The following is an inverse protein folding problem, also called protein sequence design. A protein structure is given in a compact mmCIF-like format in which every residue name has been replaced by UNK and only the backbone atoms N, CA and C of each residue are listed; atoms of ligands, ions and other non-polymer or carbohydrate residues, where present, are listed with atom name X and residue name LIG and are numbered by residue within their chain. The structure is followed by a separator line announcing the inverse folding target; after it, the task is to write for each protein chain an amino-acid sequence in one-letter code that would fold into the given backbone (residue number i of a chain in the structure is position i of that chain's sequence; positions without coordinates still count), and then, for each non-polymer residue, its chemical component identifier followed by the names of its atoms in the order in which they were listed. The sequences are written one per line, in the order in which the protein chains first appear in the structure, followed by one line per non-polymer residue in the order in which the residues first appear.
data_IF_949814570863
#
_entry.id   IF_949814570863
#
_cell.length_a   1.000
_cell.length_b   1.000
_cell.length_c   1.000
_cell.angle_alpha   90.00
_cell.angle_beta   90.00
_cell.angle_gamma   90.00
#
_symmetry.space_group_name_H-M   'P 1'
#
loop_
_entity.id
_entity.type
_entity.pdbx_description
1 polymer ?
#
# COMPACT_ATOMS: atom_id res chain seq x y z
N UNK A 1 6.09 24.31 -6.07
CA UNK A 1 5.58 25.76 -5.93
C UNK A 1 6.78 26.98 -5.93
N UNK A 2 7.56 27.27 -4.94
CA UNK A 2 8.99 28.46 -4.96
C UNK A 2 9.96 28.50 -6.07
N UNK A 3 9.68 27.12 -6.89
CA UNK A 3 10.30 27.22 -8.83
C UNK A 3 9.49 28.39 -9.75
N UNK A 4 8.28 28.19 -9.00
CA UNK A 4 6.74 28.78 -9.85
C UNK A 4 6.44 30.14 -9.65
N UNK A 5 6.55 30.65 -7.99
CA UNK A 5 6.14 31.44 -7.28
C UNK A 5 7.06 31.69 -6.36
N UNK A 6 8.18 32.46 -6.25
CA UNK A 6 8.93 32.55 -5.41
C UNK A 6 8.53 33.27 -4.03
N UNK A 7 7.38 34.43 -4.11
CA UNK A 7 6.73 35.39 -3.11
C UNK A 7 6.02 34.26 -2.21
N UNK A 8 5.69 33.16 -2.71
CA UNK A 8 4.70 32.60 -1.92
C UNK A 8 5.31 31.98 -1.04
N UNK A 9 4.08 31.83 0.47
CA UNK A 9 4.38 32.07 1.51
C UNK A 9 4.06 30.55 2.57
N UNK A 10 4.90 29.79 2.24
CA UNK A 10 4.37 28.20 2.19
C UNK A 10 5.04 28.18 3.90
N UNK A 11 3.22 27.80 4.93
CA UNK A 11 3.39 27.29 5.93
C UNK A 11 2.32 25.81 6.03
N UNK A 12 3.78 25.14 6.99
CA UNK A 12 2.89 23.35 6.56
C UNK A 12 3.26 23.03 8.35
N UNK A 13 2.12 22.13 8.49
CA UNK A 13 1.85 22.01 9.83
C UNK A 13 1.95 20.15 10.22
N UNK A 14 2.85 20.21 10.50
CA UNK A 14 3.24 18.17 11.07
C UNK A 14 2.89 17.52 12.74
N UNK A 15 1.71 16.88 12.78
CA UNK A 15 1.71 16.96 14.05
C UNK A 15 2.78 15.87 14.88
N UNK A 16 3.77 15.36 14.43
CA UNK A 16 5.16 14.45 14.26
C UNK A 16 6.01 15.90 14.84
N UNK A 17 7.17 15.03 15.54
CA UNK A 17 8.32 15.82 15.99
C UNK A 17 9.47 16.36 14.60
N UNK A 18 9.32 15.31 13.44
CA UNK A 18 9.89 15.66 12.34
C UNK A 18 9.36 14.97 11.20
N UNK A 19 9.21 15.84 10.08
CA UNK A 19 8.41 15.32 9.21
C UNK A 19 9.23 14.24 8.02
N UNK A 20 8.41 14.37 7.03
CA UNK A 20 8.77 12.76 6.22
C UNK A 20 8.63 11.74 6.38
N UNK A 21 8.84 11.30 7.58
CA UNK A 21 9.00 9.88 7.90
C UNK A 21 8.34 8.81 6.79
N UNK A 22 8.92 7.76 6.46
CA UNK A 22 8.26 6.56 5.28
C UNK A 22 8.17 5.12 6.54
N UNK A 23 6.61 5.00 6.70
CA UNK A 23 6.08 4.14 6.83
C UNK A 23 6.85 3.18 6.28
N UNK A 24 6.43 3.10 5.17
CA UNK A 24 7.27 1.45 4.41
C UNK A 24 8.39 1.41 4.67
N UNK A 25 9.45 1.87 5.39
CA UNK A 25 11.02 1.39 5.87
C UNK A 25 10.57 0.90 7.00
N UNK A 26 9.35 0.82 7.69
CA UNK A 26 9.74 0.58 9.29
C UNK A 26 9.82 -1.34 9.27
N UNK A 27 9.76 -2.10 8.17
CA UNK A 27 10.20 -3.38 8.17
C UNK A 27 11.55 -3.96 8.42
N UNK A 28 12.27 -2.69 7.58
CA UNK A 28 14.34 -2.80 7.02
C UNK A 28 14.14 -1.89 8.40
N UNK A 29 13.86 -1.49 9.46
CA UNK A 29 14.29 -1.05 10.79
C UNK A 29 14.25 -1.99 11.98
N UNK A 30 12.77 -3.07 11.63
CA UNK A 30 12.72 -3.93 12.36
C UNK A 30 13.91 -5.07 12.43
N UNK A 31 14.40 -5.12 10.68
CA UNK A 31 15.17 -6.54 10.38
C UNK A 31 16.81 -5.93 10.35
N UNK A 32 17.10 -4.54 11.01
CA UNK A 32 18.13 -4.03 11.44
C UNK A 32 18.89 -4.42 10.43
N UNK A 33 18.23 -3.67 9.06
CA UNK A 33 18.64 -3.22 7.86
C UNK A 33 19.01 -1.63 7.33
N UNK A 34 17.79 -1.09 8.33
CA UNK A 34 18.21 0.58 8.46
C UNK A 34 18.68 0.32 9.81
N UNK A 35 19.76 1.08 10.05
CA UNK A 35 20.57 1.30 11.82
C UNK A 35 19.26 2.15 12.34
N UNK A 36 18.74 3.27 12.00
CA UNK A 36 17.58 3.76 12.61
C UNK A 36 17.07 4.30 11.83
N UNK A 37 15.68 5.15 12.88
CA UNK A 37 14.21 5.28 12.52
C UNK A 37 14.93 6.86 11.64
N UNK A 38 16.00 7.72 12.26
CA UNK A 38 15.99 8.88 11.41
C UNK A 38 16.69 8.65 9.76
N UNK A 39 16.73 7.49 9.67
CA UNK A 39 17.64 6.96 8.13
C UNK A 39 16.12 6.82 7.29
N UNK A 40 14.94 6.58 8.01
CA UNK A 40 13.70 6.90 7.53
C UNK A 40 12.93 8.18 7.04
N UNK A 41 13.71 9.12 7.08
CA UNK A 41 13.38 10.91 6.60
C UNK A 41 13.71 11.08 5.17
N UNK A 42 12.66 11.19 4.68
CA UNK A 42 13.28 11.87 3.15
C UNK A 42 13.65 13.20 3.15
N UNK A 43 13.40 14.01 4.15
CA UNK A 43 13.57 15.26 4.49
C UNK A 43 13.55 15.72 5.85
N UNK A 44 14.37 16.70 6.25
CA UNK A 44 14.34 17.25 7.61
C UNK A 44 13.64 18.91 7.91
N UNK A 45 13.29 19.57 9.09
CA UNK A 45 13.27 20.95 9.06
C UNK A 45 14.06 21.47 8.71
N UNK A 46 15.26 21.46 8.79
CA UNK A 46 16.14 22.04 8.12
C UNK A 46 16.52 22.01 6.60
N UNK A 47 16.14 21.29 5.93
CA UNK A 47 15.91 20.96 4.54
C UNK A 47 14.68 21.54 4.02
N UNK A 48 13.62 22.18 4.62
CA UNK A 48 12.53 22.58 4.32
C UNK A 48 12.25 23.53 4.87
N UNK A 49 13.32 24.25 5.68
CA UNK A 49 13.76 25.78 6.04
C UNK A 49 14.51 26.30 4.77
N UNK A 50 15.38 25.36 4.54
CA UNK A 50 16.68 25.89 3.34
C UNK A 50 16.40 26.23 1.81
N UNK A 51 14.82 25.15 1.85
CA UNK A 51 14.23 25.97 0.52
C UNK A 51 13.21 26.76 0.94
N UNK A 52 13.14 27.37 1.91
CA UNK A 52 12.29 29.01 1.94
C UNK A 52 10.72 28.44 2.36
N UNK A 53 10.60 26.73 3.09
CA UNK A 53 8.98 26.40 3.56
C UNK A 53 9.16 26.80 5.00
N UNK A 54 8.10 27.42 5.53
CA UNK A 54 7.70 27.60 7.10
C UNK A 54 7.56 26.39 7.42
N UNK A 55 7.88 25.43 8.27
CA UNK A 55 7.28 24.34 8.88
C UNK A 55 7.35 23.83 10.33
N UNK A 56 6.29 23.47 11.02
CA UNK A 56 5.96 23.69 12.32
C UNK A 56 5.86 22.38 12.65
N UNK A 57 6.47 22.04 13.19
CA UNK A 57 6.96 20.14 13.62
C UNK A 57 5.76 20.29 15.41
N UNK A 58 5.62 19.00 16.10
CA UNK A 58 4.54 18.79 16.72
C UNK A 58 3.25 19.92 16.97
N UNK A 59 2.54 20.08 15.68
CA UNK A 59 1.45 21.24 15.40
C UNK A 59 0.61 20.17 14.61
N UNK A 60 -0.70 20.36 15.41
CA UNK A 60 -1.76 19.59 14.85
C UNK A 60 -2.84 20.39 14.49
N UNK A 61 -3.66 20.38 13.24
CA UNK A 61 -4.52 21.20 12.89
C UNK A 61 -5.71 20.33 13.23
N UNK A 62 -6.75 20.98 14.46
CA UNK A 62 -7.69 21.12 14.61
C UNK A 62 -9.16 21.03 14.06
N UNK A 63 -8.83 22.48 13.33
CA UNK A 63 -10.55 23.01 12.54
C UNK A 63 -9.95 23.91 11.82
N UNK A 64 -10.92 23.63 10.94
CA UNK A 64 -10.90 24.12 9.03
C UNK A 64 -12.17 25.36 9.42
N UNK A 65 -12.21 26.22 9.39
CA UNK A 65 -13.30 27.89 9.01
C UNK A 65 -12.80 27.72 7.44
N UNK A 66 -13.89 27.41 6.30
CA UNK A 66 -14.19 27.33 5.04
C UNK A 66 -14.30 28.94 4.63
N UNK A 67 -15.30 29.59 5.47
CA UNK A 67 -15.71 30.79 4.83
C UNK A 67 -14.94 32.03 5.28
N UNK A 68 -14.20 32.08 6.41
CA UNK A 68 -13.14 32.94 6.78
C UNK A 68 -11.59 32.11 6.53
N UNK A 69 -11.59 31.21 5.56
CA UNK A 69 -10.19 30.77 5.22
C UNK A 69 -9.46 30.47 6.04
N UNK A 70 -9.48 29.74 7.24
CA UNK A 70 -8.13 29.69 8.62
C UNK A 70 -8.76 28.58 9.07
N UNK A 71 -6.86 28.00 9.28
CA UNK A 71 -7.56 26.72 9.92
C UNK A 71 -6.62 26.95 11.80
N UNK A 72 -7.13 26.22 12.59
CA UNK A 72 -6.66 26.41 14.22
C UNK A 72 -5.87 24.84 14.14
N UNK A 73 -4.78 25.63 14.98
CA UNK A 73 -3.00 24.72 14.61
C UNK A 73 -2.84 24.50 16.69
N UNK A 74 -2.81 23.32 16.91
CA UNK A 74 -2.72 23.18 18.23
C UNK A 74 -0.92 23.22 18.50
N UNK A 75 -0.28 23.34 19.17
CA UNK A 75 0.98 23.38 20.08
C UNK A 75 1.12 23.75 20.56
N UNK A 76 2.22 22.37 21.96
CA UNK A 76 2.14 22.48 23.27
C UNK A 76 0.94 22.60 23.98
N UNK A 77 -0.40 22.17 23.76
CA UNK A 77 -1.62 22.54 24.76
C UNK A 77 -1.95 24.44 23.89
N UNK A 78 -0.98 25.31 23.64
CA UNK A 78 -1.76 26.47 22.86
C UNK A 78 -2.14 26.17 21.08
N UNK A 79 -3.38 26.97 21.58
CA UNK A 79 -3.84 27.20 20.11
C UNK A 79 -3.54 28.18 19.46
N UNK A 80 -3.43 28.17 18.18
CA UNK A 80 -3.05 29.49 17.22
C UNK A 80 -4.04 29.64 15.78
N UNK A 81 -4.25 30.51 15.37
CA UNK A 81 -5.05 30.79 14.47
C UNK A 81 -4.67 31.34 12.92
N UNK A 82 -4.45 30.45 12.09
CA UNK A 82 -3.58 30.71 10.66
C UNK A 82 -4.94 31.17 9.47
N UNK A 83 -4.52 32.20 8.77
CA UNK A 83 -5.13 32.46 7.62
C UNK A 83 -4.33 31.96 6.40
N UNK A 84 -5.00 31.39 5.18
CA UNK A 84 -4.82 30.71 3.93
C UNK A 84 -5.32 31.60 3.02
N UNK A 85 -4.90 32.08 1.74
CA UNK A 85 -5.33 32.32 0.36
C UNK A 85 -6.07 31.22 -0.35
N UNK A 86 -5.10 29.67 -0.14
CA UNK A 86 -4.96 27.98 -0.50
C UNK A 86 -4.86 27.28 0.59
N UNK A 87 -5.28 26.20 0.57
CA UNK A 87 -4.91 25.23 1.18
C UNK A 87 -4.65 23.36 0.83
N UNK A 88 -3.78 22.55 1.48
CA UNK A 88 -3.80 21.88 0.98
C UNK A 88 -4.03 20.68 2.07
N UNK A 89 -5.00 20.16 2.21
CA UNK A 89 -5.07 18.91 3.39
C UNK A 89 -4.96 17.69 2.79
N UNK A 90 -3.46 16.92 3.79
CA UNK A 90 -2.73 16.00 3.52
C UNK A 90 -2.88 15.49 5.16
N UNK A 91 -4.32 14.82 5.46
CA UNK A 91 -4.55 14.27 6.95
C UNK A 91 -3.48 12.92 7.15
N UNK A 92 -3.50 12.23 5.93
CA UNK A 92 -3.12 10.61 5.99
C UNK A 92 -3.91 10.01 6.79
N UNK A 93 -3.72 8.92 7.39
CA UNK A 93 -4.58 7.79 7.53
C UNK A 93 -4.07 7.46 9.02
N UNK A 94 -4.65 6.69 9.77
CA UNK A 94 -4.44 6.08 11.33
C UNK A 94 -5.04 4.26 10.92
N UNK A 95 -4.33 3.73 11.63
CA UNK A 95 -4.42 2.01 11.82
C UNK A 95 -6.13 1.89 12.30
N UNK A 96 -6.62 1.39 12.00
CA UNK A 96 -8.08 0.92 12.30
C UNK A 96 -7.97 -0.07 13.28
N UNK A 97 -8.29 0.61 14.44
CA UNK A 97 -8.73 0.06 16.09
C UNK A 97 -10.20 -0.82 15.63
N UNK A 98 -10.08 -2.03 15.84
CA UNK A 98 -11.01 -2.89 15.79
C UNK A 98 -11.78 -3.04 17.12
N UNK A 99 -13.23 -3.27 17.30
CA UNK A 99 -13.81 -3.56 18.63
C UNK A 99 -14.02 -4.51 19.26
N UNK A 100 -12.41 -5.23 19.49
CA UNK A 100 -12.11 -6.91 20.25
C UNK A 100 -11.83 -6.20 21.50
N UNK A 101 -12.52 -6.67 22.44
CA UNK A 101 -12.25 -6.73 24.22
C UNK A 101 -11.17 -6.87 24.40
N UNK A 102 -10.64 -5.84 25.04
CA UNK A 102 -9.46 -5.56 25.80
C UNK A 102 -8.18 -4.91 25.11
N UNK A 103 -8.47 -4.90 24.42
CA UNK A 103 -7.19 -4.14 23.25
C UNK A 103 -6.39 -2.73 23.47
N UNK A 104 -7.27 -2.46 24.28
CA UNK A 104 -6.59 -0.81 25.19
C UNK A 104 -6.49 -1.19 26.61
N UNK A 105 -6.85 -2.40 26.99
CA UNK A 105 -6.58 -2.55 28.58
C UNK A 105 -5.15 -3.49 28.39
N UNK A 106 -4.26 -4.13 27.75
CA UNK A 106 -3.31 -5.00 28.03
C UNK A 106 -1.99 -4.08 27.38
N UNK A 107 -1.11 -4.51 28.34
CA UNK A 107 0.06 -3.97 27.44
C UNK A 107 0.77 -4.43 26.36
N UNK A 108 1.75 -4.19 25.78
CA UNK A 108 2.30 -5.35 24.03
C UNK A 108 1.27 -5.56 23.21
N UNK A 109 -0.06 -4.75 23.19
CA UNK A 109 -0.76 -4.63 21.88
C UNK A 109 -0.40 -3.67 21.14
N UNK A 110 -0.15 -3.68 19.87
CA UNK A 110 0.55 -2.60 19.27
C UNK A 110 -0.19 -2.35 17.70
N UNK A 111 0.20 -1.30 17.01
CA UNK A 111 -0.02 -0.81 15.70
C UNK A 111 1.44 -0.85 14.73
N UNK A 112 0.98 -0.97 13.39
CA UNK A 112 2.46 -0.75 12.91
C UNK A 112 1.99 0.79 11.94
N UNK A 113 2.32 1.86 12.18
CA UNK A 113 2.35 2.94 11.10
C UNK A 113 2.78 4.12 12.22
N UNK A 114 4.20 4.91 11.72
CA UNK A 114 4.47 5.61 11.76
C UNK A 114 6.14 5.59 12.67
N UNK A 115 6.77 6.74 13.67
CA UNK A 115 7.59 6.66 14.06
C UNK A 115 7.66 5.86 15.27
N UNK A 116 6.68 6.12 16.21
CA UNK A 116 6.35 5.70 17.14
C UNK A 116 5.71 4.56 17.60
N UNK A 117 5.30 3.81 17.05
CA UNK A 117 5.13 2.52 16.77
C UNK A 117 5.94 1.40 16.37
N UNK A 118 6.99 2.05 15.21
CA UNK A 118 8.20 1.65 14.87
C UNK A 118 9.12 1.25 16.55
N UNK A 119 9.43 2.02 17.12
CA UNK A 119 9.83 2.34 17.82
C UNK A 119 9.49 1.25 19.34
N UNK A 120 8.25 1.06 19.46
CA UNK A 120 7.35 0.43 20.30
C UNK A 120 7.78 -1.62 19.98
N UNK A 121 7.27 -1.65 18.68
CA UNK A 121 7.40 -2.68 18.06
C UNK A 121 9.19 -3.29 18.29
N UNK A 122 10.05 -2.47 17.65
CA UNK A 122 11.52 -2.97 17.63
C UNK A 122 11.32 -3.15 19.41
N UNK A 123 11.41 -2.22 20.41
CA UNK A 123 11.92 -2.47 21.27
C UNK A 123 10.90 -3.92 22.17
N UNK A 124 9.78 -3.88 21.92
CA UNK A 124 9.17 -5.13 22.29
C UNK A 124 9.80 -6.43 21.76
N UNK A 125 10.31 -6.24 20.50
CA UNK A 125 10.88 -7.46 20.14
C UNK A 125 12.19 -8.07 20.44
N UNK A 126 12.57 -7.33 21.65
CA UNK A 126 14.26 -7.73 22.38
C UNK A 126 13.50 -9.32 23.28
N UNK A 127 12.39 -9.05 23.55
CA UNK A 127 11.65 -9.59 24.80
C UNK A 127 11.12 -10.29 24.52
N UNK A 128 9.77 -10.23 23.02
CA UNK A 128 8.96 -11.00 23.17
C UNK A 128 9.32 -12.79 22.45
N UNK A 129 8.28 -13.54 22.97
CA UNK A 129 8.38 -14.70 22.47
C UNK A 129 7.37 -15.44 21.59
N UNK A 130 6.33 -14.90 21.86
CA UNK A 130 5.17 -15.59 21.34
C UNK A 130 4.04 -14.18 20.47
N UNK A 131 4.36 -13.91 19.53
CA UNK A 131 3.41 -12.66 18.39
C UNK A 131 2.74 -13.49 17.99
N UNK A 132 0.93 -12.86 17.67
CA UNK A 132 -0.14 -12.85 17.06
C UNK A 132 -0.15 -11.36 15.91
N UNK A 133 -0.41 -11.73 14.48
CA UNK A 133 -0.28 -10.62 14.16
C UNK A 133 -1.76 -10.74 13.53
N UNK A 134 -2.59 -9.59 14.12
CA UNK A 134 -4.41 -9.67 13.50
C UNK A 134 -3.92 -8.88 12.06
N UNK A 135 -4.36 -10.00 10.96
CA UNK A 135 -4.24 -9.00 9.90
C UNK A 135 -3.33 -9.82 8.99
N UNK A 136 -3.93 -10.65 7.81
CA UNK A 136 -2.69 -10.77 6.28
C UNK A 136 -2.52 -10.12 5.64
N UNK A 137 -2.36 -8.52 5.40
CA UNK A 137 -2.03 -7.57 4.76
C UNK A 137 -0.86 -7.38 4.53
N UNK A 138 -0.57 -6.50 3.65
CA UNK A 138 1.00 -6.34 3.54
C UNK A 138 1.55 -5.97 5.00
N UNK A 139 1.05 -4.85 5.53
CA UNK A 139 1.86 -4.36 6.58
C UNK A 139 2.00 -5.50 8.09
N UNK A 140 0.44 -6.45 7.88
CA UNK A 140 0.97 -7.89 9.20
C UNK A 140 1.70 -8.59 8.78
N UNK A 141 1.88 -8.80 7.29
CA UNK A 141 2.85 -10.34 6.10
C UNK A 141 3.95 -9.13 6.98
N UNK A 142 4.93 -8.15 7.14
CA UNK A 142 5.64 -7.03 7.23
C UNK A 142 6.39 -7.52 8.37
N UNK A 143 5.06 -7.16 9.37
CA UNK A 143 5.59 -7.02 10.86
C UNK A 143 6.00 -9.00 11.25
N UNK A 144 5.21 -9.39 10.40
CA UNK A 144 5.32 -10.85 11.04
C UNK A 144 6.49 -11.68 10.67
N UNK A 145 6.94 -11.22 9.55
CA UNK A 145 7.79 -11.59 8.79
C UNK A 145 9.64 -10.83 9.69
N UNK A 146 9.63 -9.60 9.95
CA UNK A 146 10.13 -9.38 10.75
C UNK A 146 10.42 -10.10 12.56
N UNK A 147 9.20 -10.56 13.12
CA UNK A 147 9.32 -11.23 14.07
C UNK A 147 9.58 -12.50 13.85
N UNK A 148 9.05 -13.43 12.76
CA UNK A 148 9.80 -14.44 12.93
C UNK A 148 11.15 -14.77 12.27
N UNK A 149 11.81 -13.51 11.45
CA UNK A 149 13.42 -13.20 11.36
C UNK A 149 14.19 -12.98 12.75
N UNK A 150 13.00 -12.64 13.71
CA UNK A 150 13.93 -12.28 14.67
C UNK A 150 13.46 -13.79 15.74
N UNK A 151 13.07 -14.68 15.44
CA UNK A 151 12.79 -16.08 16.25
C UNK A 151 12.06 -15.91 17.16
N UNK A 152 11.12 -14.55 16.78
CA UNK A 152 9.59 -15.00 17.75
C UNK A 152 8.84 -15.95 16.80
N UNK A 153 7.96 -16.75 17.90
CA UNK A 153 7.07 -17.57 17.16
C UNK A 153 6.07 -17.01 17.11
N UNK A 154 5.37 -16.69 15.70
CA UNK A 154 4.97 -15.70 15.31
C UNK A 154 3.63 -16.42 13.97
N UNK A 155 2.29 -15.98 14.60
CA UNK A 155 0.92 -16.41 13.98
C UNK A 155 0.25 -15.26 13.83
N UNK A 156 -0.23 -15.62 12.47
CA UNK A 156 -0.55 -14.26 11.61
C UNK A 156 -2.50 -15.03 11.83
N UNK A 157 -3.51 -14.26 12.20
CA UNK A 157 -5.13 -14.53 11.98
C UNK A 157 -5.52 -13.48 11.32
N UNK A 158 -6.44 -14.15 10.55
CA UNK A 158 -7.20 -12.98 9.80
C UNK A 158 -8.69 -14.18 9.36
N UNK A 159 -9.29 -12.60 9.35
CA UNK A 159 -11.12 -13.07 9.16
C UNK A 159 -10.76 -14.12 7.30
N UNK A 160 -9.67 -13.45 6.42
CA UNK A 160 -9.74 -13.69 5.03
C UNK A 160 -9.13 -15.23 5.62
N UNK A 161 -9.47 -16.44 4.50
CA UNK A 161 -8.99 -17.61 4.18
C UNK A 161 -7.74 -17.82 3.60
N UNK A 162 -6.82 -16.90 3.11
CA UNK A 162 -5.60 -16.29 2.82
C UNK A 162 -4.78 -15.25 2.83
N UNK A 163 -3.70 -15.19 3.54
CA UNK A 163 -2.87 -14.07 3.61
C UNK A 163 -2.94 -13.55 1.88
N UNK A 164 -2.36 -12.10 2.34
CA UNK A 164 -2.65 -10.79 0.91
C UNK A 164 -3.81 -11.40 0.18
N UNK A 165 -5.07 -11.88 0.08
CA UNK A 165 -6.05 -12.26 -0.45
C UNK A 165 -6.71 -10.73 -1.05
N UNK A 166 -6.76 -10.07 -0.81
CA UNK A 166 -7.08 -8.20 -1.80
C UNK A 166 -6.05 -7.95 -2.72
N UNK A 167 -4.96 -8.33 -2.73
CA UNK A 167 -3.67 -8.10 -3.49
C UNK A 167 -3.79 -9.64 -4.27
N UNK A 168 -2.72 -10.73 -4.29
CA UNK A 168 -2.98 -11.66 -4.69
C UNK A 168 -3.80 -12.84 -5.00
N UNK A 169 -4.15 -13.75 -6.31
CA UNK A 169 -5.05 -14.86 -6.59
C UNK A 169 -4.26 -16.04 -5.84
N UNK A 170 -5.19 -16.94 -5.53
CA UNK A 170 -4.92 -18.12 -4.84
C UNK A 170 -3.67 -18.69 -5.16
N UNK A 171 -3.13 -18.89 -6.43
CA UNK A 171 -2.26 -19.23 -7.67
C UNK A 171 -0.85 -19.25 -6.60
N UNK A 172 -0.66 -18.05 -6.29
CA UNK A 172 0.19 -17.03 -5.50
C UNK A 172 0.37 -17.24 -3.94
N UNK A 173 -0.56 -17.14 -3.52
CA UNK A 173 -0.60 -16.89 -1.86
C UNK A 173 -0.49 -18.83 -1.68
N UNK A 174 -0.73 -19.40 -2.37
CA UNK A 174 -0.52 -20.92 -1.59
C UNK A 174 0.98 -21.12 -1.68
N UNK A 175 1.77 -20.46 -2.64
CA UNK A 175 3.18 -20.74 -2.59
C UNK A 175 3.88 -19.93 -1.29
N UNK A 176 3.45 -18.85 -1.27
CA UNK A 176 3.62 -17.64 -0.26
C UNK A 176 3.14 -18.22 0.91
N UNK A 177 2.40 -18.98 1.13
CA UNK A 177 1.75 -19.80 2.70
C UNK A 177 2.73 -20.87 2.86
N UNK A 178 2.81 -21.59 2.20
CA UNK A 178 3.62 -22.93 2.08
C UNK A 178 5.39 -22.20 2.57
N UNK A 179 5.64 -21.60 2.00
CA UNK A 179 7.24 -20.78 1.78
C UNK A 179 6.97 -19.85 3.53
N UNK A 180 6.17 -19.27 3.69
CA UNK A 180 6.23 -19.04 4.87
C UNK A 180 6.32 -19.69 6.18
N UNK A 181 5.63 -21.05 6.09
CA UNK A 181 5.26 -21.82 7.05
C UNK A 181 7.07 -22.58 7.23
N UNK A 182 7.52 -22.65 5.84
CA UNK A 182 8.99 -23.10 5.90
C UNK A 182 9.76 -22.85 7.36
N UNK A 183 9.66 -21.14 6.53
CA UNK A 183 10.65 -19.82 7.48
C UNK A 183 9.51 -19.85 9.09
N UNK A 184 8.97 -20.50 9.82
CA UNK A 184 8.93 -20.72 11.01
C UNK A 184 7.19 -19.62 11.36
N UNK A 185 6.29 -19.41 10.09
CA UNK A 185 5.56 -18.09 10.27
C UNK A 185 4.30 -19.26 10.02
N UNK A 186 3.50 -18.51 10.50
CA UNK A 186 1.86 -19.82 10.75
C UNK A 186 0.59 -18.67 10.14
N UNK A 187 0.01 -19.27 9.57
CA UNK A 187 -1.15 -18.54 8.96
C UNK A 187 -2.50 -19.51 9.98
N UNK A 188 -3.46 -18.70 10.21
CA UNK A 188 -4.72 -19.05 10.66
C UNK A 188 -6.16 -18.59 10.09
N UNK A 189 -6.25 -18.80 8.55
CA UNK A 189 -7.52 -18.04 8.22
C UNK A 189 -8.80 -18.46 8.66
N UNK A 190 -10.00 -17.47 8.02
CA UNK A 190 -11.17 -17.45 8.37
C UNK A 190 -11.40 -17.43 10.25
N UNK A 191 -10.60 -16.78 10.51
CA UNK A 191 -11.06 -16.62 12.10
C UNK A 191 -11.01 -14.86 12.71
N UNK A 192 -12.09 -14.94 13.26
CA UNK A 192 -12.59 -13.54 14.18
C UNK A 192 -11.82 -13.44 15.32
N UNK A 193 -10.70 -12.16 15.55
CA UNK A 193 -10.33 -11.87 16.99
C UNK A 193 -11.89 -11.63 17.73
N UNK A 194 -11.84 -12.24 19.02
CA UNK A 194 -13.42 -11.25 19.86
C UNK A 194 -12.53 -10.75 20.97
N UNK A 195 -11.81 -11.28 21.67
CA UNK A 195 -11.29 -10.20 22.85
C UNK A 195 -9.52 -10.79 22.98
N UNK A 196 -9.10 -9.99 23.90
CA UNK A 196 -7.69 -10.41 24.00
C UNK A 196 -7.55 -10.69 25.63
N UNK A 197 -6.41 -11.50 26.88
CA UNK A 197 -6.88 -11.37 28.20
C UNK A 197 -5.71 -11.21 28.45
N UNK A 198 -4.84 -10.48 29.38
CA UNK A 198 -3.55 -10.63 30.04
C UNK A 198 -4.06 -11.56 31.38
N UNK A 199 -2.26 -10.98 32.16
CA UNK A 199 -2.00 -11.54 33.41
C UNK A 199 -2.34 -10.58 34.56
N UNK A 200 -2.48 -10.51 35.96
CA UNK A 200 -2.24 -9.39 36.30
C UNK A 200 -1.58 -8.16 36.65
N UNK A 201 -0.26 -8.21 36.14
CA UNK A 201 0.62 -7.27 35.43
C UNK A 201 -0.05 -6.22 34.09
N UNK A 202 -1.29 -6.54 34.11
CA UNK A 202 -1.66 -5.87 32.85
C UNK A 202 -1.02 -5.95 31.11
N UNK A 203 0.10 -7.71 31.25
CA UNK A 203 0.32 -8.10 30.08
C UNK A 203 -0.56 -8.66 29.36
N UNK A 204 -0.25 -8.96 27.91
CA UNK A 204 -1.00 -9.95 27.27
C UNK A 204 -1.00 -11.04 27.40
N UNK A 205 -1.70 -12.09 27.50
CA UNK A 205 -1.11 -13.13 27.31
C UNK A 205 -2.33 -14.42 26.40
N UNK A 206 -2.73 -13.86 26.08
CA UNK A 206 -4.02 -14.87 25.05
C UNK A 206 -4.73 -13.68 24.26
N UNK A 207 -4.76 -14.40 22.96
CA UNK A 207 -6.00 -13.69 22.04
C UNK A 207 -7.06 -14.73 21.72
N UNK A 208 -8.15 -14.27 21.98
CA UNK A 208 -9.14 -15.50 21.51
C UNK A 208 -9.99 -15.06 19.95
N UNK A 209 -10.06 -15.85 19.05
CA UNK A 209 -11.03 -15.55 18.00
C UNK A 209 -12.14 -16.64 18.41
N UNK A 210 -13.09 -16.48 17.27
CA UNK A 210 -14.40 -17.42 16.91
C UNK A 210 -14.21 -18.79 17.08
N UNK A 211 -13.19 -19.68 16.84
CA UNK A 211 -12.83 -20.66 16.69
C UNK A 211 -11.48 -21.26 17.71
N UNK A 212 -10.36 -20.36 17.98
CA UNK A 212 -9.17 -21.17 18.75
C UNK A 212 -9.13 -19.58 19.73
N UNK A 213 -7.41 -20.37 20.37
CA UNK A 213 -7.66 -19.37 21.62
C UNK A 213 -5.87 -19.39 20.92
N UNK A 214 -5.18 -18.70 20.77
CA UNK A 214 -3.29 -18.66 20.62
C UNK A 214 -2.80 -17.38 22.20
N UNK A 215 -1.65 -18.26 22.89
CA UNK A 215 -0.98 -17.81 23.72
C UNK A 215 -0.10 -16.66 23.04
N UNK A 216 0.42 -15.43 23.35
CA UNK A 216 0.77 -14.70 23.03
C UNK A 216 1.09 -13.63 23.89
N UNK A 217 2.30 -13.30 24.14
CA UNK A 217 2.71 -12.23 24.81
C UNK A 217 3.24 -10.93 24.07
N UNK A 218 2.82 -10.72 23.42
CA UNK A 218 2.72 -9.38 21.69
C UNK A 218 1.52 -9.75 20.84
N UNK A 219 0.44 -8.86 20.97
CA UNK A 219 -0.32 -8.84 19.39
C UNK A 219 -0.12 -7.44 19.11
N UNK A 220 -0.03 -7.75 17.59
CA UNK A 220 0.16 -6.53 16.14
C UNK A 220 -1.04 -6.72 15.83
N UNK A 221 -1.96 -5.32 15.50
CA UNK A 221 -3.54 -4.90 15.16
C UNK A 221 -2.75 -4.62 13.29
N UNK A 222 -3.32 -4.91 11.98
CA UNK A 222 -2.79 -4.95 10.67
C UNK A 222 -4.26 -4.55 10.11
N UNK A 223 -5.09 -4.53 10.64
CA UNK A 223 -6.10 -4.43 9.95
C UNK A 223 -6.94 -3.80 9.18
N UNK A 224 -6.44 -2.72 8.48
CA UNK A 224 -6.43 -1.61 7.74
C UNK A 224 -5.70 0.11 8.33
N UNK A 225 -5.83 0.54 7.66
CA UNK A 225 -5.96 2.19 7.64
C UNK A 225 -7.06 2.66 7.06
N UNK A 226 -7.34 4.01 8.05
CA UNK A 226 -8.74 4.69 7.48
C UNK A 226 -8.25 6.31 7.28
N UNK A 227 -8.53 6.77 7.27
CA UNK A 227 -8.71 8.34 7.18
C UNK A 227 -8.71 9.58 8.29
N UNK A 228 -7.51 9.80 8.89
CA UNK A 228 -7.90 11.06 9.97
C UNK A 228 -8.44 11.77 9.48
N UNK A 229 -9.46 11.80 9.35
CA UNK A 229 -10.45 13.50 8.60
C UNK A 229 -11.22 13.32 9.70
N UNK A 230 -12.01 12.83 10.95
CA UNK A 230 -12.93 13.15 11.70
C UNK A 230 -13.19 14.78 11.88
N UNK A 231 -12.01 15.30 12.40
CA UNK A 231 -12.30 16.93 12.49
C UNK A 231 -12.55 17.58 11.40
N UNK A 232 -12.99 17.44 10.16
CA UNK A 232 -13.21 17.68 8.65
C UNK A 232 -14.36 17.57 9.00
N UNK A 233 -15.28 16.56 9.24
CA UNK A 233 -16.70 16.65 9.45
C UNK A 233 -17.80 17.85 9.38
N UNK A 234 -18.54 17.90 8.66
CA UNK A 234 -19.05 19.31 8.61
C UNK A 234 -18.73 20.12 8.09
N UNK A 235 -17.31 20.59 7.67
CA UNK A 235 -16.23 21.67 7.03
C UNK A 235 -16.48 21.39 5.78
N UNK A 236 -16.27 20.05 4.99
CA UNK A 236 -16.05 19.55 3.50
C UNK A 236 -17.17 18.32 3.36
N UNK A 237 -17.39 18.14 2.13
CA UNK A 237 -17.82 16.85 1.83
C UNK A 237 -16.76 15.67 1.72
N UNK A 238 -17.31 14.56 2.92
CA UNK A 238 -16.77 13.43 3.24
C UNK A 238 -17.41 12.43 2.16
N UNK A 239 -16.86 11.52 1.89
CA UNK A 239 -17.24 9.98 1.27
C UNK A 239 -17.66 8.70 2.43
N UNK A 240 -17.62 8.08 1.76
CA UNK A 240 -17.74 6.40 3.13
C UNK A 240 -16.31 6.61 4.29
N UNK A 241 -16.75 6.33 5.28
CA UNK A 241 -15.40 6.12 6.12
C UNK A 241 -14.64 7.30 5.75
N UNK A 242 -14.78 8.32 5.75
CA UNK A 242 -14.50 9.88 5.95
C UNK A 242 -13.37 10.17 4.77
N UNK A 243 -13.44 9.27 3.86
CA UNK A 243 -12.47 9.77 2.94
C UNK A 243 -13.11 11.03 2.34
N UNK A 244 -11.99 12.34 1.87
CA UNK A 244 -12.45 13.38 1.14
C UNK A 244 -12.50 13.62 -0.20
N UNK A 245 -13.95 14.02 -0.59
CA UNK A 245 -14.20 14.11 -1.83
C UNK A 245 -13.83 14.97 -2.82
N UNK A 246 -12.78 14.18 -3.60
CA UNK A 246 -12.06 15.40 -4.49
C UNK A 246 -12.26 15.10 -5.71
N UNK A 247 -12.22 16.58 -6.91
CA UNK A 247 -12.22 16.09 -7.92
C UNK A 247 -10.89 15.73 -8.49
N UNK A 248 -10.39 15.31 -9.94
CA UNK A 248 -9.13 14.76 -10.36
C UNK A 248 -7.88 16.41 -10.78
N UNK A 249 -8.07 17.44 -10.43
CA UNK A 249 -7.79 18.65 -9.78
C UNK A 249 -7.28 18.83 -8.86
N UNK A 250 -7.91 17.47 -7.51
CA UNK A 250 -7.42 17.56 -6.17
C UNK A 250 -7.91 18.80 -5.80
N UNK A 251 -9.29 19.59 -5.98
CA UNK A 251 -10.49 20.40 -5.82
C UNK A 251 -11.52 19.60 -4.54
N UNK A 252 -11.33 20.08 -3.48
CA UNK A 252 -12.49 19.46 -2.50
C UNK A 252 -13.82 20.30 -2.75
N UNK A 253 -14.77 20.01 -1.83
CA UNK A 253 -16.18 20.81 -2.07
C UNK A 253 -15.87 22.40 -1.52
N UNK A 254 -15.07 22.66 -1.07
CA UNK A 254 -14.66 24.34 -0.49
C UNK A 254 -13.70 24.64 -1.44
N UNK A 255 -13.81 26.02 -1.71
CA UNK A 255 -13.56 27.01 -2.46
C UNK A 255 -11.66 26.98 -1.71
N UNK A 256 -10.72 26.86 -2.87
CA UNK A 256 -9.22 27.27 -2.48
C UNK A 256 -8.77 26.68 -1.92
N UNK A 257 -9.90 24.90 -1.20
CA UNK A 257 -9.32 23.99 -0.60
C UNK A 257 -9.13 22.48 -1.25
N UNK A 258 -7.93 21.79 -1.37
CA UNK A 258 -7.48 21.34 -2.39
C UNK A 258 -6.94 19.56 -0.65
N UNK A 259 -7.37 18.21 -1.33
CA UNK A 259 -6.43 17.76 -0.87
C UNK A 259 -6.11 16.54 -1.55
N UNK A 260 -5.20 15.25 -0.82
CA UNK A 260 -4.73 14.64 -1.74
C UNK A 260 -4.07 13.72 -0.25
N UNK A 261 -3.15 12.50 -1.02
CA UNK A 261 -2.76 11.44 -0.36
C UNK A 261 -3.64 10.22 0.27
N UNK A 262 -3.34 9.73 1.58
CA UNK A 262 -4.60 8.74 2.02
C UNK A 262 -5.47 8.85 2.28
N UNK A 263 -6.30 9.90 2.51
CA UNK A 263 -7.13 10.57 2.65
C UNK A 263 -8.18 10.54 2.15
N UNK A 264 -7.93 10.25 0.47
CA UNK A 264 -8.77 10.54 -1.22
C UNK A 264 -8.39 9.40 -1.90
N UNK A 265 -9.48 9.32 -3.07
CA UNK A 265 -9.37 8.48 -3.92
C UNK A 265 -8.67 8.93 -4.99
N UNK A 266 -8.31 7.78 -5.87
CA UNK A 266 -7.32 8.06 -6.90
C UNK A 266 -8.00 7.58 -8.31
N UNK A 267 -7.83 8.11 -9.46
CA UNK A 267 -8.80 7.98 -10.74
C UNK A 267 -7.91 6.06 -11.25
N UNK A 268 -8.82 4.94 -11.20
CA UNK A 268 -8.25 4.06 -11.62
C UNK A 268 -8.21 3.62 -12.89
N UNK A 269 -6.84 2.90 -13.57
CA UNK A 269 -6.69 2.85 -15.22
C UNK A 269 -7.71 1.48 -15.78
N UNK A 270 -7.92 0.74 -14.84
CA UNK A 270 -8.40 -0.50 -15.47
C UNK A 270 -9.97 -0.61 -15.58
N UNK A 271 -10.37 0.48 -15.13
CA UNK A 271 -12.28 0.61 -14.90
C UNK A 271 -12.48 2.38 -14.75
N UNK A 272 -13.59 2.64 -15.09
CA UNK A 272 -13.72 4.81 -14.94
C UNK A 272 -14.03 4.59 -13.64
N UNK A 273 -13.83 4.06 -12.84
CA UNK A 273 -14.11 4.70 -11.04
C UNK A 273 -12.54 4.86 -10.83
N UNK A 274 -13.20 6.08 -9.46
CA UNK A 274 -11.96 6.46 -8.43
C UNK A 274 -11.88 5.00 -7.54
N UNK A 275 -10.87 4.75 -6.91
CA UNK A 275 -10.46 4.00 -5.82
C UNK A 275 -9.95 3.80 -4.95
N UNK A 276 -9.82 3.90 -3.52
CA UNK A 276 -9.19 4.03 -2.51
C UNK A 276 -7.51 3.42 -2.61
N UNK A 277 -6.48 3.99 -2.74
CA UNK A 277 -5.32 3.16 -2.86
C UNK A 277 -4.12 3.73 -2.44
N UNK A 278 -4.28 3.70 -1.24
CA UNK A 278 -3.18 4.45 -0.16
C UNK A 278 -1.92 3.97 -0.47
N UNK A 279 -1.12 4.45 -1.49
CA UNK A 279 0.29 4.46 -1.51
C UNK A 279 0.64 5.55 -1.61
N UNK A 280 2.26 5.54 -1.12
CA UNK A 280 3.24 6.62 -1.16
C UNK A 280 3.34 7.26 -2.18
N UNK A 281 3.22 6.87 -3.54
CA UNK A 281 3.79 7.05 -4.72
C UNK A 281 2.63 7.74 -5.22
N UNK A 282 1.08 7.40 -5.04
CA UNK A 282 -0.07 7.90 -5.21
C UNK A 282 -0.31 9.49 -5.02
N UNK A 283 0.14 9.61 -3.50
CA UNK A 283 0.51 11.12 -2.62
C UNK A 283 1.28 11.74 -3.19
N UNK A 284 2.14 11.64 -3.37
CA UNK A 284 3.44 12.51 -4.10
C UNK A 284 2.98 13.06 -5.51
N UNK A 285 1.86 12.32 -6.10
CA UNK A 285 1.51 12.48 -7.56
C UNK A 285 0.41 13.78 -7.82
N UNK A 286 -0.64 13.15 -6.60
CA UNK A 286 -1.69 13.70 -5.86
C UNK A 286 -1.15 15.38 -5.51
N UNK A 287 0.03 15.23 -4.55
CA UNK A 287 0.71 16.62 -4.02
C UNK A 287 1.24 17.38 -5.12
N UNK A 288 1.59 16.94 -6.02
CA UNK A 288 2.37 17.79 -7.72
C UNK A 288 1.32 18.41 -8.53
N UNK A 289 0.10 17.38 -8.68
CA UNK A 289 -1.11 17.71 -9.02
C UNK A 289 -1.92 19.34 -8.35
N UNK A 290 -1.90 18.89 -7.25
CA UNK A 290 -2.40 20.35 -6.12
C UNK A 290 -1.56 21.36 -5.81
N UNK A 291 -0.63 21.04 -6.43
CA UNK A 291 0.48 22.02 -6.31
C UNK A 291 0.03 23.16 -7.32
N UNK A 292 0.00 22.59 -8.68
CA UNK A 292 -0.10 23.33 -9.97
C UNK A 292 -1.77 23.92 -10.12
N UNK A 293 -2.17 23.20 -9.54
CA UNK A 293 -3.31 23.47 -9.68
C UNK A 293 -3.91 24.70 -8.60
N UNK A 294 -2.98 24.86 -7.36
CA UNK A 294 -2.90 26.04 -6.51
C UNK A 294 -2.32 26.91 -7.20
N UNK A 295 -1.59 26.91 -8.18
CA UNK A 295 -1.01 27.99 -8.83
C UNK A 295 -1.50 28.02 -9.91
N UNK A 296 -2.77 28.03 -10.34
CA UNK A 296 -3.53 28.70 -11.29
C UNK A 296 -3.13 27.50 -12.64
N UNK A 297 -2.41 26.64 -12.53
CA UNK A 297 -2.00 26.02 -13.84
C UNK A 297 -2.61 24.61 -14.06
N UNK A 298 -3.58 24.33 -14.65
CA UNK A 298 -4.55 23.02 -15.04
C UNK A 298 -3.70 21.51 -14.99
N UNK A 299 -4.00 20.56 -13.69
CA UNK A 299 -3.50 19.57 -13.95
C UNK A 299 -4.32 18.85 -13.81
N UNK A 300 -4.03 17.62 -14.16
CA UNK A 300 -5.14 16.46 -14.08
C UNK A 300 -4.85 15.59 -13.34
N UNK A 301 -5.13 14.27 -12.35
CA UNK A 301 -4.24 13.51 -11.86
C UNK A 301 -4.10 12.37 -13.12
N UNK A 302 -3.27 11.90 -13.21
CA UNK A 302 -3.41 10.48 -14.29
C UNK A 302 -4.18 9.54 -13.90
N UNK A 303 -4.53 8.21 -14.46
CA UNK A 303 -5.45 7.24 -14.00
C UNK A 303 -3.81 6.44 -13.75
N UNK A 304 -4.10 5.58 -12.38
CA UNK A 304 -2.91 5.18 -11.98
C UNK A 304 -3.80 3.54 -11.78
N UNK A 305 -2.62 2.67 -11.88
CA UNK A 305 -3.29 1.10 -11.74
C UNK A 305 -3.20 0.55 -10.15
N UNK A 306 -2.71 1.06 -9.23
CA UNK A 306 -2.50 0.50 -7.58
C UNK A 306 -1.22 -0.41 -8.08
N UNK A 307 0.25 -0.36 -8.58
CA UNK A 307 0.80 -1.21 -8.70
C UNK A 307 1.35 -0.92 -7.37
N UNK A 308 1.88 -2.14 -6.86
CA UNK A 308 1.87 -2.32 -5.08
C UNK A 308 2.78 -3.98 -5.39
N UNK A 309 3.90 -3.96 -4.46
CA UNK A 309 4.02 -5.40 -4.13
C UNK A 309 5.36 -5.62 -3.04
N UNK A 310 5.56 -6.50 -2.36
CA UNK A 310 6.44 -6.85 -1.17
C UNK A 310 7.53 -7.92 -1.81
N UNK A 311 8.55 -8.44 -0.57
CA UNK A 311 9.29 -10.03 -0.49
C UNK A 311 8.75 -10.11 0.83
N UNK A 312 8.39 -11.66 0.88
CA UNK A 312 8.15 -12.35 1.37
C UNK A 312 8.94 -13.54 1.43
N UNK A 313 9.99 -13.78 2.76
CA UNK A 313 11.03 -14.70 2.58
C UNK A 313 11.75 -14.53 1.42
N UNK A 314 11.62 -15.80 0.75
CA UNK A 314 12.44 -16.05 -0.63
C UNK A 314 11.92 -15.38 -1.81
N UNK A 315 10.17 -15.25 -1.63
CA UNK A 315 9.35 -14.67 -2.74
C UNK A 315 9.27 -13.29 -2.65
N UNK A 316 9.52 -12.27 -4.35
CA UNK A 316 9.01 -10.94 -4.56
C UNK A 316 8.17 -11.14 -4.65
N UNK A 317 7.21 -10.94 -4.90
CA UNK A 317 5.92 -10.84 -5.78
C UNK A 317 4.99 -9.24 -6.06
N UNK A 318 4.28 -8.56 -6.78
CA UNK A 318 4.01 -7.80 -7.09
C UNK A 318 2.97 -7.98 -7.69
N UNK A 319 1.82 -6.67 -7.89
CA UNK A 319 0.14 -6.64 -8.58
C UNK A 319 0.22 -5.68 -9.11
N UNK A 320 -0.55 -5.24 -9.76
CA UNK A 320 -0.73 -3.77 -10.83
C UNK A 320 -1.98 -4.41 -11.59
N UNK A 321 -3.06 -3.41 -11.55
CA UNK A 321 -4.50 -3.28 -11.90
C UNK A 321 -6.04 -4.52 -11.54
N UNK A 322 -6.95 -4.82 -11.91
CA UNK A 322 -7.74 -5.59 -11.50
C UNK A 322 -7.07 -7.46 -10.90
N UNK A 323 -7.78 -7.82 -10.41
CA UNK A 323 -7.34 -8.98 -9.14
C UNK A 323 -8.60 -10.06 -9.44
N UNK A 324 -8.01 -11.05 -9.50
CA UNK A 324 -9.03 -12.43 -9.88
C UNK A 324 -9.96 -12.08 -9.22
N UNK A 325 -10.48 -11.69 -8.21
CA UNK A 325 -11.47 -11.60 -6.88
C UNK A 325 -12.08 -10.64 -7.20
N UNK A 326 -11.58 -9.78 -8.18
CA UNK A 326 -12.80 -8.76 -8.51
C UNK A 326 -13.75 -8.88 -9.67
N UNK A 327 -13.11 -10.21 -10.59
CA UNK A 327 -14.18 -10.84 -11.43
C UNK A 327 -15.30 -10.42 -11.75
N UNK A 328 -16.15 -10.65 -10.20
CA UNK A 328 -17.70 -10.71 -10.12
C UNK A 328 -18.09 -9.21 -10.43
N UNK A 329 -17.42 -8.29 -10.38
CA UNK A 329 -17.59 -6.94 -9.92
C UNK A 329 -17.17 -5.83 -11.15
N UNK A 330 -16.75 -6.50 -12.35
CA UNK A 330 -16.22 -6.07 -13.22
C UNK A 330 -17.10 -5.45 -14.38
N UNK A 331 -18.07 -4.82 -14.92
CA UNK A 331 -19.15 -4.68 -16.11
C UNK A 331 -18.30 -5.05 -17.32
N UNK A 332 -18.41 -6.25 -17.60
CA UNK A 332 -17.78 -6.80 -18.87
C UNK A 332 -17.33 -8.33 -18.93
N UNK A 333 -16.44 -8.76 -19.40
CA UNK A 333 -16.36 -10.43 -19.90
C UNK A 333 -14.63 -10.57 -19.32
N UNK A 334 -14.51 -10.87 -18.23
CA UNK A 334 -13.15 -11.14 -17.50
C UNK A 334 -12.28 -12.02 -18.09
N UNK A 335 -11.49 -12.50 -18.50
CA UNK A 335 -10.63 -13.35 -18.57
C UNK A 335 -9.33 -13.36 -18.00
N UNK A 336 -9.04 -14.56 -17.77
CA UNK A 336 -7.26 -14.61 -16.20
C UNK A 336 -6.72 -15.93 -17.13
N UNK A 337 -5.28 -15.94 -16.85
CA UNK A 337 -4.67 -16.94 -17.62
C UNK A 337 -3.51 -16.78 -16.44
N UNK A 338 -3.20 -17.54 -15.89
CA UNK A 338 -2.27 -18.23 -15.04
C UNK A 338 -0.81 -19.00 -15.54
N UNK A 339 0.36 -18.61 -15.29
CA UNK A 339 1.59 -19.35 -16.27
C UNK A 339 3.07 -19.41 -14.97
N UNK A 340 3.33 -20.66 -15.21
CA UNK A 340 4.90 -20.76 -14.41
C UNK A 340 5.75 -20.83 -15.48
N UNK A 341 6.51 -20.29 -15.61
CA UNK A 341 7.81 -20.68 -16.40
C UNK A 341 9.20 -20.65 -15.70
N UNK A 342 10.02 -21.06 -16.55
CA UNK A 342 11.75 -20.65 -16.05
C UNK A 342 12.06 -19.27 -16.28
N UNK A 343 12.69 -18.86 -15.73
CA UNK A 343 13.58 -16.99 -15.88
C UNK A 343 13.72 -17.70 -17.08
N UNK A 344 15.17 -18.53 -17.09
CA UNK A 344 16.07 -18.45 -18.64
C UNK A 344 16.05 -19.81 -18.98
N UNK A 345 16.87 -20.28 -19.97
CA UNK A 345 16.60 -21.31 -20.82
C UNK A 345 17.03 -22.61 -20.33
N UNK A 346 16.52 -23.70 -20.42
CA UNK A 346 17.10 -24.88 -19.61
C UNK A 346 18.42 -25.15 -19.36
N UNK A 347 19.11 -24.95 -20.83
CA UNK A 347 20.72 -25.24 -20.70
C UNK A 347 20.92 -24.13 -20.05
N UNK A 348 20.55 -23.06 -19.36
CA UNK A 348 21.66 -22.46 -18.60
C UNK A 348 21.84 -23.22 -17.09
N UNK A 349 20.84 -24.38 -16.83
CA UNK A 349 20.82 -25.46 -15.40
C UNK A 349 20.64 -24.39 -14.36
N UNK A 350 19.66 -23.23 -14.49
CA UNK A 350 18.79 -22.38 -13.40
C UNK A 350 17.11 -22.95 -13.66
N UNK A 351 16.94 -23.26 -12.58
CA UNK A 351 15.89 -23.56 -12.30
C UNK A 351 14.98 -22.59 -11.78
N UNK A 352 15.21 -21.09 -12.05
CA UNK A 352 14.41 -20.27 -11.16
C UNK A 352 12.93 -20.11 -11.95
N UNK A 353 11.75 -20.14 -11.35
CA UNK A 353 10.69 -19.76 -11.67
C UNK A 353 10.49 -18.45 -11.54
N UNK A 354 9.70 -17.84 -12.44
CA UNK A 354 8.50 -17.03 -12.63
C UNK A 354 7.37 -17.42 -12.60
N UNK A 355 6.39 -17.47 -11.93
CA UNK A 355 5.02 -17.11 -11.63
C UNK A 355 4.21 -15.79 -11.99
N UNK A 356 3.30 -15.61 -12.58
CA UNK A 356 2.46 -14.81 -13.79
C UNK A 356 0.76 -15.24 -13.97
N UNK A 357 0.22 -14.21 -13.46
CA UNK A 357 -1.18 -13.98 -14.28
C UNK A 357 -1.90 -12.99 -14.82
N UNK A 358 -2.31 -12.71 -15.81
CA UNK A 358 -2.85 -11.89 -16.64
C UNK A 358 -3.78 -11.98 -16.71
N UNK A 359 -4.73 -10.93 -16.36
CA UNK A 359 -6.10 -10.38 -16.39
C UNK A 359 -6.70 -9.43 -17.58
N UNK A 360 -8.05 -9.70 -18.34
CA UNK A 360 -8.06 -9.24 -19.80
C UNK A 360 -9.55 -9.41 -19.56
N UNK A 361 -10.06 -8.27 -20.54
CA UNK A 361 -11.17 -8.22 -21.18
C UNK A 361 -11.41 -9.16 -22.23
N UNK A 362 -12.34 -10.52 -22.05
CA UNK A 362 -12.40 -11.21 -23.14
C UNK A 362 -12.82 -10.99 -24.50
N UNK A 363 -13.68 -9.89 -24.62
CA UNK A 363 -14.55 -9.54 -26.31
C UNK A 363 -13.41 -8.43 -26.83
N UNK A 364 -12.60 -7.25 -25.91
CA UNK A 364 -11.94 -6.23 -26.06
C UNK A 364 -10.15 -6.89 -26.35
N UNK A 365 -9.81 -7.73 -25.61
CA UNK A 365 -8.63 -8.19 -25.25
C UNK A 365 -7.64 -7.66 -24.59
N UNK A 366 -7.94 -6.05 -24.12
CA UNK A 366 -7.73 -5.31 -23.82
C UNK A 366 -7.02 -5.74 -21.70
N UNK A 367 -5.76 -5.36 -21.60
CA UNK A 367 -4.75 -6.15 -20.64
C UNK A 367 -5.88 -4.97 -19.37
N UNK A 368 -6.00 -5.48 -18.00
CA UNK A 368 -6.56 -4.78 -17.56
C UNK A 368 -5.76 -5.17 -16.03
N UNK A 369 -5.22 -6.05 -15.69
CA UNK A 369 -4.69 -6.72 -14.63
C UNK A 369 -3.50 -7.43 -14.92
N UNK A 370 -2.27 -7.62 -13.99
CA UNK A 370 -1.23 -8.14 -13.60
C UNK A 370 -0.66 -8.88 -12.08
N UNK A 371 -0.31 -9.63 -12.13
CA UNK A 371 0.35 -10.53 -10.91
C UNK A 371 1.73 -10.91 -11.65
N UNK A 372 2.79 -10.86 -10.63
CA UNK A 372 3.98 -11.65 -10.97
C UNK A 372 4.32 -11.95 -9.66
N UNK A 373 5.54 -12.92 -9.34
CA UNK A 373 6.18 -13.37 -8.37
C UNK A 373 7.42 -14.74 -8.87
N UNK A 374 8.40 -14.13 -8.13
CA UNK A 374 9.35 -15.58 -8.43
C UNK A 374 10.46 -14.59 -7.22
N UNK A 375 11.41 -15.83 -6.59
CA UNK A 375 12.66 -15.25 -6.07
C UNK A 375 13.65 -14.48 -6.58
N UNK A 376 13.54 -14.12 -7.69
CA UNK A 376 14.14 -12.96 -8.40
C UNK A 376 13.53 -11.96 -8.09
N UNK A 377 14.33 -10.49 -8.83
CA UNK A 377 13.55 -9.16 -9.07
C UNK A 377 12.53 -9.36 -10.40
N UNK A 378 10.88 -8.52 -9.77
CA UNK A 378 10.19 -8.78 -10.61
C UNK A 378 9.83 -7.37 -11.45
N UNK A 379 10.23 -6.02 -10.56
CA UNK A 379 10.43 -5.04 -10.74
C UNK A 379 10.15 -4.61 -11.69
N UNK A 380 10.91 -4.62 -13.05
CA UNK A 380 11.05 -4.64 -14.22
C UNK A 380 9.06 -5.25 -14.95
N UNK A 381 9.30 -6.25 -14.91
CA UNK A 381 7.85 -7.25 -15.28
C UNK A 381 6.79 -6.50 -14.68
N UNK A 382 6.41 -6.19 -13.38
CA UNK A 382 5.40 -5.74 -12.60
C UNK A 382 5.33 -4.22 -13.42
N UNK A 383 6.19 -3.22 -13.30
CA UNK A 383 6.02 -2.34 -13.75
C UNK A 383 5.87 -1.82 -15.80
N UNK A 384 6.54 -3.04 -16.44
CA UNK A 384 6.08 -3.35 -17.23
C UNK A 384 4.21 -3.75 -18.25
N UNK A 385 3.78 -4.53 -16.88
CA UNK A 385 2.00 -4.70 -17.01
C UNK A 385 1.80 -3.63 -16.83
N UNK A 386 2.03 -2.76 -15.68
CA UNK A 386 1.58 -1.65 -15.37
C UNK A 386 1.48 -0.26 -16.54
N UNK A 387 2.46 -0.26 -17.22
CA UNK A 387 2.57 0.65 -18.49
C UNK A 387 1.78 0.39 -19.30
N UNK A 388 1.97 -1.26 -20.09
CA UNK A 388 0.90 -1.71 -20.55
C UNK A 388 -0.62 -1.40 -20.56
N UNK A 389 -1.45 -1.76 -18.98
CA UNK A 389 -2.77 -1.58 -18.96
C UNK A 389 -3.14 0.37 -18.97
N UNK A 390 -2.33 1.12 -18.78
CA UNK A 390 -2.15 2.57 -19.00
C UNK A 390 -1.80 2.71 -20.24
N UNK A 391 -1.19 2.39 -21.35
CA UNK A 391 -1.14 2.24 -22.44
C UNK A 391 -2.64 1.73 -23.31
N UNK A 392 -3.34 1.11 -22.99
CA UNK A 392 -4.79 0.38 -23.39
C UNK A 392 -3.81 -1.01 -24.07
N UNK A 393 -2.89 -1.62 -23.97
CA UNK A 393 -2.20 -3.11 -24.71
C UNK A 393 -3.55 -3.43 -24.60
N UNK A 394 -3.47 -4.75 -25.27
CA UNK A 394 -4.07 -5.98 -25.80
C UNK A 394 -2.99 -7.40 -25.55
N UNK A 395 -3.90 -8.33 -25.76
CA UNK A 395 -2.99 -9.73 -25.53
C UNK A 395 -1.82 -9.21 -26.62
N UNK A 396 -2.69 -9.36 -27.82
CA UNK A 396 -1.90 -9.44 -29.09
C UNK A 396 -0.88 -8.68 -29.26
N UNK A 397 -0.88 -7.35 -28.69
CA UNK A 397 0.12 -6.88 -28.69
C UNK A 397 1.20 -6.94 -27.86
N UNK A 398 1.11 -7.07 -26.79
CA UNK A 398 1.84 -7.98 -25.69
C UNK A 398 2.57 -9.27 -26.34
N UNK A 399 1.87 -10.45 -26.86
CA UNK A 399 2.12 -11.67 -27.28
C UNK A 399 3.69 -11.45 -28.35
N UNK A 400 3.50 -10.43 -28.90
CA UNK A 400 4.78 -10.14 -30.35
C UNK A 400 5.38 -8.99 -29.82
N UNK A 401 5.56 -8.22 -28.76
CA UNK A 401 6.11 -7.08 -27.73
C UNK A 401 7.69 -7.60 -28.26
N UNK A 402 8.58 -6.68 -28.48
CA UNK A 402 10.16 -6.51 -28.35
C UNK A 402 10.23 -6.17 -27.35
N UNK A 403 10.97 -7.45 -26.73
CA UNK A 403 12.01 -7.62 -25.14
C UNK A 403 12.97 -8.04 -25.38
N UNK A 404 14.19 -7.51 -24.76
CA UNK A 404 14.94 -7.63 -24.65
C UNK A 404 15.30 -9.02 -24.51
N UNK A 405 16.63 -9.81 -25.19
CA UNK A 405 17.08 -11.33 -25.08
C UNK A 405 18.43 -11.05 -24.84
N UNK A 406 19.10 -12.10 -23.83
CA UNK A 406 20.03 -12.73 -23.50
C UNK A 406 20.55 -14.17 -22.55
N UNK A 407 20.58 -15.20 -22.65
CA UNK A 407 20.32 -16.27 -21.96
C UNK A 407 20.83 -15.97 -20.44
N UNK A 408 21.61 -15.34 -20.13
CA UNK A 408 21.69 -14.61 -18.56
C UNK A 408 20.61 -14.00 -17.97
N UNK A 409 19.91 -13.74 -18.53
CA UNK A 409 18.56 -12.76 -18.04
C UNK A 409 17.36 -13.72 -18.28
N UNK A 410 16.70 -13.90 -19.61
CA UNK A 410 15.15 -14.38 -19.59
C UNK A 410 15.52 -15.85 -21.08
N UNK A 411 14.76 -15.56 -21.83
CA UNK A 411 14.65 -16.42 -23.04
C UNK A 411 14.45 -15.67 -23.91
N UNK A 412 14.20 -16.41 -25.76
CA UNK A 412 13.95 -15.55 -26.50
C UNK A 412 12.14 -15.30 -26.91
N UNK A 413 11.67 -16.08 -26.32
CA UNK A 413 10.19 -15.40 -26.22
C UNK A 413 10.28 -14.97 -24.72
N UNK A 414 10.53 -14.09 -24.56
CA UNK A 414 9.84 -13.29 -23.12
C UNK A 414 8.91 -13.60 -22.28
N UNK A 415 9.02 -13.63 -20.96
CA UNK A 415 7.82 -14.77 -20.44
C UNK A 415 6.43 -14.17 -19.90
N UNK A 416 6.49 -12.58 -20.56
CA UNK A 416 5.30 -11.90 -20.46
C UNK A 416 4.65 -12.10 -22.41
N UNK A 417 5.85 -12.08 -22.81
CA UNK A 417 5.26 -12.35 -24.22
C UNK A 417 4.35 -14.18 -24.31
N UNK A 418 5.12 -15.26 -23.87
CA UNK A 418 4.62 -16.46 -23.33
C UNK A 418 3.32 -16.09 -22.45
N UNK A 419 2.96 -15.77 -21.49
CA UNK A 419 1.95 -15.11 -20.84
C UNK A 419 0.52 -14.92 -21.71
N UNK A 420 1.06 -14.01 -22.29
CA UNK A 420 0.02 -13.21 -23.79
C UNK A 420 -0.45 -14.35 -24.42
N UNK A 421 0.53 -14.84 -25.36
CA UNK A 421 0.65 -15.96 -26.52
C UNK A 421 -0.16 -17.27 -25.57
N UNK A 422 -0.03 -17.69 -23.92
CA UNK A 422 -0.78 -18.95 -24.03
C UNK A 422 -2.66 -18.35 -23.07
N UNK A 423 -2.48 -17.18 -23.00
CA UNK A 423 -4.23 -16.53 -22.81
C UNK A 423 -4.79 -16.31 -24.39
N UNK A 424 -4.20 -15.82 -25.12
CA UNK A 424 -4.35 -15.77 -26.63
C UNK A 424 -5.05 -17.56 -26.74
N UNK A 425 -3.88 -18.28 -26.75
CA UNK A 425 -4.74 -19.80 -27.14
C UNK A 425 -4.82 -19.77 -28.55
N UNK A 426 -5.71 -20.73 -28.88
CA UNK A 426 -5.38 -21.03 -30.68
C UNK A 426 -5.33 -19.36 -31.28
N UNK A 427 -5.88 -18.22 -31.09
CA UNK A 427 -6.26 -16.99 -31.18
C UNK A 427 -4.44 -16.96 -32.35
N UNK A 428 -3.64 -17.18 -30.96
CA UNK A 428 -1.86 -16.72 -31.22
C UNK A 428 -1.44 -17.33 -32.86
N UNK A 429 -1.48 -16.39 -34.00
CA UNK A 429 -0.66 -16.78 -34.72
C UNK A 429 -2.09 -16.91 -35.93
N UNK A 430 -3.18 -17.03 -35.47
CA UNK A 430 -4.42 -17.28 -36.35
C UNK A 430 -5.04 -15.86 -37.36
N UNK A 431 -5.58 -15.76 -38.32
CA UNK A 431 -6.59 -15.00 -38.99
C UNK A 431 -7.12 -14.13 -37.94
N UNK A 432 -7.77 -14.51 -36.80
CA UNK A 432 -8.67 -14.26 -35.84
C UNK A 432 -7.41 -13.06 -34.71
N UNK A 433 -6.12 -12.70 -35.07
CA UNK A 433 -5.44 -12.18 -34.19
C UNK A 433 -5.68 -10.51 -34.38
N UNK A 434 -6.33 -9.69 -33.62
CA UNK A 434 -6.58 -8.67 -33.42
C UNK A 434 -5.42 -7.76 -33.29
N UNK A 435 -4.80 -7.36 -34.30
CA UNK A 435 -3.21 -5.94 -34.13
C UNK A 435 -4.02 -3.84 -34.11
#
# INVERSE_FOLDING_TARGET
MLKEDENADIQVFESADQPSFLSCGIQSYLEDISSSLDDLHYASVDSYKAQGVNIHTNSTVTDLDTDNKTVVVEHQGQTATYSYDKLFLSPGGKPVTPPVDGIEKYKHVLFMRGRDWANQIKERMKDAKKAVVVGGGYIGIEAAEAFAKAGIDTTIVDVADRILNTYLDKEFTDILETNAQQHGLHFKGGETVKSISGNQNGEVTTVVTDKNEYDADTVLFAVGVEPATEWLKDKIDLGKKGIININHQQQTSAKDVYAGGDATLVPFAPVSEDRYIALATNSRRQGVVAAKNMLGKEMTMPRVSGTSGLQLFDYKFGQTGIHGTEIDNYDGNLGQTYVEELIRPQFMQDDTKIHMKIIYDKDTHRILGGQVMSKEDITASINTISVVISAGFTLEQLAVQDFFFQPDYDRPWHYLNVLAQQALGDTFGSDKMLF
#
